data_IF_742442164122
#
_entry.id   IF_742442164122
#
_cell.length_a   1.000
_cell.length_b   1.000
_cell.length_c   1.000
_cell.angle_alpha   90.00
_cell.angle_beta   90.00
_cell.angle_gamma   90.00
#
_symmetry.space_group_name_H-M   'P 1'
#
loop_
_entity.id
_entity.type
_entity.pdbx_description
1 polymer ?
#
# COMPACT_ATOMS: atom_id res chain seq x y z
N UNK A 1 -4.82 6.32 28.65
CA UNK A 1 -5.23 4.45 28.90
C UNK A 1 -4.04 3.69 28.54
N UNK A 2 -3.55 2.56 28.63
CA UNK A 2 -2.94 1.92 28.24
C UNK A 2 -3.24 0.48 27.95
N UNK A 3 -2.81 0.12 26.45
CA UNK A 3 -2.99 -1.35 25.93
C UNK A 3 -2.27 -2.12 26.23
N UNK A 4 -2.59 -3.42 26.20
CA UNK A 4 -1.90 -4.48 26.56
C UNK A 4 -2.00 -5.63 25.52
N UNK A 5 -0.81 -5.47 24.66
CA UNK A 5 -0.85 -6.50 23.63
C UNK A 5 0.35 -7.26 23.85
N UNK A 6 0.05 -8.80 24.07
CA UNK A 6 0.93 -10.11 24.09
C UNK A 6 2.11 -9.45 24.81
N UNK A 7 1.72 -9.09 25.87
CA UNK A 7 3.05 -8.17 27.72
C UNK A 7 3.36 -7.20 26.66
N UNK A 8 3.28 -6.43 25.38
CA UNK A 8 3.54 -5.65 25.26
C UNK A 8 2.44 -4.05 25.42
N UNK A 9 3.12 -3.20 26.18
CA UNK A 9 2.56 -2.00 26.91
C UNK A 9 2.01 -0.82 26.22
N UNK A 10 1.14 -0.35 25.29
CA UNK A 10 1.19 0.32 23.83
C UNK A 10 0.15 1.49 24.71
N UNK A 11 0.58 2.76 24.68
CA UNK A 11 -0.54 3.72 24.82
C UNK A 11 -1.46 4.14 24.02
N UNK A 12 -2.69 4.46 24.37
CA UNK A 12 -3.71 4.46 23.66
C UNK A 12 -3.20 6.29 22.47
N UNK A 13 -3.03 6.80 23.17
CA UNK A 13 -2.49 8.48 23.35
C UNK A 13 -1.78 8.41 21.77
N UNK A 14 -0.64 7.67 21.88
CA UNK A 14 0.37 7.34 20.83
C UNK A 14 0.05 6.20 19.54
N UNK A 15 -0.73 5.69 19.62
CA UNK A 15 -1.59 4.66 18.69
C UNK A 15 -2.39 5.39 17.63
N UNK A 16 -2.89 6.55 18.68
CA UNK A 16 -4.10 7.52 17.81
C UNK A 16 -3.33 8.60 17.54
N UNK A 17 -2.04 9.03 17.75
CA UNK A 17 -1.18 10.06 17.24
C UNK A 17 -0.76 9.57 16.19
N UNK A 18 -0.08 8.23 16.05
CA UNK A 18 0.75 7.53 14.94
C UNK A 18 -0.66 7.27 14.24
N UNK A 19 -1.54 7.09 13.89
CA UNK A 19 -3.10 6.82 13.35
C UNK A 19 -3.16 8.06 12.65
N UNK A 20 -3.13 9.29 13.31
CA UNK A 20 -3.23 10.62 12.84
C UNK A 20 -1.84 11.11 11.76
N UNK A 21 -0.87 10.84 12.08
CA UNK A 21 0.12 11.71 11.57
C UNK A 21 0.11 10.48 9.86
N UNK A 22 -0.15 9.42 10.27
CA UNK A 22 -0.49 8.16 9.00
C UNK A 22 -1.73 8.57 8.33
N UNK A 23 -2.77 9.08 9.18
CA UNK A 23 -4.01 9.69 7.90
C UNK A 23 -3.36 10.87 7.73
N UNK A 24 -2.69 11.89 7.97
CA UNK A 24 -2.73 13.06 7.16
C UNK A 24 -2.32 12.52 5.80
N UNK A 25 -1.02 11.85 5.68
CA UNK A 25 -0.29 11.28 4.71
C UNK A 25 -1.05 10.75 3.52
N UNK A 26 -1.90 9.97 4.60
CA UNK A 26 -2.97 9.11 3.70
C UNK A 26 -3.94 9.79 3.11
N UNK A 27 -4.84 10.85 3.73
CA UNK A 27 -5.58 11.83 3.35
C UNK A 27 -4.50 12.08 2.63
N UNK A 28 -3.79 13.05 1.87
CA UNK A 28 -3.33 14.17 1.03
C UNK A 28 -2.89 13.34 -0.34
N UNK A 29 -2.82 11.86 -0.10
CA UNK A 29 -2.33 11.09 -1.51
C UNK A 29 -4.25 9.84 -2.10
N UNK A 30 -5.10 9.55 -1.09
CA UNK A 30 -5.70 8.82 -1.47
C UNK A 30 -5.55 7.35 -1.46
N UNK A 31 -4.46 7.26 -1.04
CA UNK A 31 -3.67 5.44 -1.53
C UNK A 31 -4.29 4.42 -0.11
N UNK A 32 -5.18 4.59 0.82
CA UNK A 32 -5.39 4.08 2.18
C UNK A 32 -4.03 3.78 2.70
N UNK A 33 -3.99 4.57 3.70
CA UNK A 33 -2.84 4.03 4.87
C UNK A 33 -1.87 3.64 5.06
N UNK A 34 -2.77 2.33 5.44
CA UNK A 34 -2.21 0.83 5.70
C UNK A 34 -0.73 0.51 5.37
N UNK A 35 -0.03 1.24 4.22
CA UNK A 35 1.26 0.85 3.46
C UNK A 35 2.40 1.64 4.64
N UNK A 36 2.24 3.02 4.91
CA UNK A 36 2.89 3.61 6.13
C UNK A 36 2.77 2.92 7.24
N UNK A 37 1.46 2.27 7.90
CA UNK A 37 0.82 1.79 9.20
C UNK A 37 1.52 0.57 9.95
N UNK A 38 1.94 -0.57 8.65
CA UNK A 38 2.42 -1.47 9.06
C UNK A 38 4.08 -0.79 9.96
N UNK A 39 4.92 -0.44 9.01
CA UNK A 39 6.18 -0.37 9.48
C UNK A 39 6.68 1.29 10.32
N UNK A 40 5.52 1.29 10.44
CA UNK A 40 5.59 3.02 11.72
C UNK A 40 4.82 2.43 13.29
N UNK A 41 4.20 1.27 13.00
CA UNK A 41 3.56 0.67 13.82
C UNK A 41 4.81 -0.53 14.60
N UNK A 42 5.10 -0.78 13.92
CA UNK A 42 6.23 -1.99 13.65
C UNK A 42 7.50 -1.61 14.55
N UNK A 43 7.95 -0.01 13.64
CA UNK A 43 8.87 0.53 14.35
C UNK A 43 8.99 1.32 15.41
N UNK A 44 8.02 2.17 15.33
CA UNK A 44 8.19 3.53 16.23
C UNK A 44 6.95 2.86 17.77
N UNK A 45 6.40 2.19 17.47
CA UNK A 45 5.90 1.20 18.53
C UNK A 45 5.93 -0.18 19.01
N UNK A 46 6.95 -0.58 18.59
CA UNK A 46 7.73 -2.15 18.74
C UNK A 46 6.32 -3.36 19.19
N UNK A 47 5.37 -2.90 17.91
CA UNK A 47 4.31 -4.23 17.73
C UNK A 47 4.72 -5.36 16.66
N UNK A 48 4.41 -5.90 17.54
CA UNK A 48 4.19 -7.65 16.44
C UNK A 48 4.00 -7.57 14.96
N UNK A 49 4.72 -7.47 13.56
CA UNK A 49 3.93 -7.65 12.77
C UNK A 49 2.97 -8.16 12.46
N UNK A 50 2.36 -9.32 13.08
CA UNK A 50 1.45 -9.65 13.13
C UNK A 50 0.26 -8.74 13.24
N UNK A 51 -0.10 -8.35 14.44
CA UNK A 51 -0.79 -7.18 15.02
C UNK A 51 -0.63 -6.02 14.34
N UNK A 52 -0.14 -5.52 13.70
CA UNK A 52 0.58 -4.73 13.15
C UNK A 52 -0.27 -4.17 11.32
N UNK A 53 0.23 -5.47 11.45
CA UNK A 53 -0.78 -6.19 9.56
C UNK A 53 -2.46 -6.03 9.77
N UNK A 54 -2.73 -6.96 10.68
CA UNK A 54 -3.78 -6.86 11.22
C UNK A 54 -5.30 -5.44 11.33
N UNK A 55 -3.91 -4.82 12.34
CA UNK A 55 -5.05 -3.49 12.39
C UNK A 55 -4.92 -2.26 10.85
N UNK A 56 -3.48 -2.31 10.38
CA UNK A 56 -3.40 -1.72 9.07
C UNK A 56 -4.69 -2.02 7.97
N UNK A 57 -4.97 -3.20 7.95
CA UNK A 57 -5.69 -4.17 7.23
C UNK A 57 -7.60 -3.59 7.31
N UNK A 58 -7.41 -3.49 8.41
CA UNK A 58 -8.76 -2.89 8.73
C UNK A 58 -8.75 -1.46 8.64
N UNK A 59 -7.46 -0.66 8.65
CA UNK A 59 -7.67 0.63 8.31
C UNK A 59 -7.78 0.83 7.19
N UNK A 60 -7.03 -0.22 5.83
CA UNK A 60 -6.80 0.02 4.34
C UNK A 60 -8.26 -0.55 4.21
N UNK A 61 -9.37 -1.30 4.66
CA UNK A 61 -10.74 -1.48 4.28
C UNK A 61 -11.64 -0.11 4.28
N UNK A 62 -11.39 0.98 5.77
CA UNK A 62 -12.26 1.46 5.76
C UNK A 62 -11.97 3.09 5.14
N UNK A 63 -10.67 2.77 4.75
CA UNK A 63 -10.30 4.44 3.67
C UNK A 63 -10.02 3.68 2.53
N UNK A 64 -9.94 2.78 1.77
CA UNK A 64 -10.08 2.43 0.74
C UNK A 64 -12.37 1.97 0.44
N UNK A 65 -13.36 2.05 1.11
CA UNK A 65 -13.93 1.61 0.80
C UNK A 65 -14.72 3.11 0.58
N UNK A 66 -14.39 4.50 1.42
CA UNK A 66 -14.89 5.28 1.15
C UNK A 66 -14.03 5.93 -0.17
N UNK A 67 -12.43 6.10 -0.31
CA UNK A 67 -11.92 6.46 -1.31
C UNK A 67 -12.65 5.51 -2.84
N UNK A 68 -12.92 4.90 -3.14
CA UNK A 68 -13.90 3.60 -3.96
C UNK A 68 -15.22 4.47 -4.14
N UNK A 69 -15.84 4.75 -2.98
CA UNK A 69 -17.47 5.29 -3.10
C UNK A 69 -17.17 6.80 -3.89
N UNK A 70 -16.25 7.49 -3.45
CA UNK A 70 -15.75 8.83 -4.27
C UNK A 70 -15.20 8.88 -5.74
N UNK A 71 -13.94 7.93 -6.08
CA UNK A 71 -13.93 7.77 -7.01
C UNK A 71 -14.93 7.22 -8.22
N UNK A 72 -16.03 6.46 -7.86
CA UNK A 72 -16.77 5.78 -8.54
C UNK A 72 -17.98 6.93 -9.03
N UNK A 73 -18.44 7.80 -7.88
CA UNK A 73 -18.81 8.98 -8.55
C UNK A 73 -18.04 9.97 -9.38
N UNK A 74 -17.16 10.21 -9.19
CA UNK A 74 -15.85 10.82 -10.20
C UNK A 74 -16.02 10.18 -11.31
N UNK A 75 -16.50 8.97 -11.99
CA UNK A 75 -16.38 8.29 -12.86
C UNK A 75 -14.68 7.83 -13.51
N UNK A 76 -14.00 7.91 -12.33
CA UNK A 76 -12.34 7.93 -12.33
C UNK A 76 -11.70 6.32 -12.51
N UNK A 77 -12.69 5.43 -12.22
CA UNK A 77 -12.56 4.19 -12.00
C UNK A 77 -12.28 3.32 -13.57
N UNK A 78 -11.57 2.26 -13.91
CA UNK A 78 -11.58 1.65 -14.82
C UNK A 78 -11.90 -0.05 -14.74
N UNK A 79 -13.19 -0.06 -14.59
CA UNK A 79 -13.55 -1.82 -14.62
C UNK A 79 -13.23 -2.36 -15.06
N UNK A 80 -12.55 -2.66 -16.35
CA UNK A 80 -12.13 -3.30 -16.85
C UNK A 80 -10.49 -3.51 -16.29
N UNK A 81 -9.75 -2.46 -16.15
CA UNK A 81 -8.45 -2.79 -15.66
C UNK A 81 -8.67 -3.59 -14.37
N UNK A 82 -9.49 -2.81 -13.34
CA UNK A 82 -9.96 -3.19 -12.42
C UNK A 82 -10.32 -4.76 -12.13
N UNK A 83 -11.04 -5.27 -12.62
CA UNK A 83 -11.37 -6.26 -12.93
C UNK A 83 -10.46 -7.68 -12.77
N UNK A 84 -9.90 -7.37 -14.09
CA UNK A 84 -8.60 -7.86 -14.85
C UNK A 84 -7.20 -8.18 -13.74
N UNK A 85 -7.00 -6.91 -13.10
CA UNK A 85 -5.78 -6.67 -12.39
C UNK A 85 -6.21 -7.43 -10.56
N UNK A 86 -7.63 -7.38 -10.61
CA UNK A 86 -8.30 -8.02 -9.41
C UNK A 86 -7.83 -9.55 -9.51
N UNK A 87 -8.52 -10.10 -10.48
CA UNK A 87 -8.19 -11.63 -10.79
C UNK A 87 -6.76 -12.06 -10.40
N UNK A 88 -6.03 -11.02 -11.14
CA UNK A 88 -4.09 -11.41 -10.87
C UNK A 88 -4.01 -11.63 -9.55
N UNK A 89 -4.41 -10.56 -9.15
CA UNK A 89 -4.09 -10.03 -7.63
C UNK A 89 -4.52 -11.11 -6.70
N UNK A 90 -5.28 -11.67 -6.73
CA UNK A 90 -6.29 -12.36 -6.08
C UNK A 90 -5.03 -13.90 -6.08
N UNK A 91 -4.89 -14.30 -6.96
CA UNK A 91 -4.02 -15.34 -7.51
C UNK A 91 -2.44 -15.02 -6.73
N UNK A 92 -1.76 -13.69 -7.13
CA UNK A 92 -0.81 -13.26 -6.43
C UNK A 92 -0.64 -13.57 -4.88
N UNK A 93 -1.55 -12.63 -4.12
CA UNK A 93 -1.75 -13.05 -2.66
C UNK A 93 -1.55 -13.87 -1.86
N UNK A 94 -2.40 -15.26 -2.81
CA UNK A 94 -2.35 -16.52 -2.17
C UNK A 94 -0.93 -17.02 -2.64
N UNK A 95 -0.28 -17.03 -3.88
CA UNK A 95 0.86 -17.52 -4.10
C UNK A 95 2.14 -16.95 -3.22
N UNK A 96 1.70 -15.16 -3.21
CA UNK A 96 2.59 -14.46 -2.25
C UNK A 96 2.75 -14.76 -0.33
N UNK A 97 1.36 -15.49 0.31
CA UNK A 97 1.38 -16.08 1.30
C UNK A 97 1.40 -17.26 1.28
N UNK A 98 1.29 -17.88 0.30
CA UNK A 98 2.50 -19.52 0.45
C UNK A 98 3.77 -18.82 0.52
N UNK A 99 4.17 -18.10 -0.12
CA UNK A 99 5.86 -18.10 -0.08
C UNK A 99 6.31 -17.58 0.89
N UNK A 100 5.16 -16.77 1.78
CA UNK A 100 5.65 -16.26 3.07
C UNK A 100 5.67 -17.32 3.79
N UNK A 101 4.70 -18.43 4.04
CA UNK A 101 4.60 -19.39 4.79
C UNK A 101 5.54 -20.23 4.92
N UNK A 102 6.25 -20.64 3.17
CA UNK A 102 7.31 -21.45 3.47
C UNK A 102 8.31 -20.88 3.74
N UNK A 103 8.60 -19.70 3.68
CA UNK A 103 9.62 -18.94 4.65
C UNK A 103 9.54 -19.42 5.89
N UNK A 104 8.47 -19.29 6.26
CA UNK A 104 7.94 -19.93 7.96
C UNK A 104 8.81 -20.94 8.60
N UNK A 105 9.63 -21.01 9.66
CA UNK A 105 10.46 -22.21 9.95
C UNK A 105 12.02 -22.57 9.35
N UNK A 106 12.16 -21.78 7.85
CA UNK A 106 13.49 -21.83 7.22
C UNK A 106 14.75 -21.70 7.96
N UNK A 107 14.69 -21.31 9.55
CA UNK A 107 15.60 -20.78 10.08
C UNK A 107 15.73 -19.38 10.41
N UNK A 108 17.60 -19.18 11.21
CA UNK A 108 17.62 -17.48 11.13
C UNK A 108 18.57 -17.28 10.35
N UNK A 109 18.42 -16.03 9.85
CA UNK A 109 19.90 -15.33 8.90
C UNK A 109 20.78 -14.37 9.81
N UNK A 110 22.08 -14.54 9.78
CA UNK A 110 22.43 -13.09 10.31
C UNK A 110 22.85 -12.06 9.15
N UNK A 111 21.95 -11.25 10.09
CA UNK A 111 21.70 -9.81 9.26
C UNK A 111 22.23 -8.82 10.36
N UNK A 112 23.46 -8.00 9.86
CA UNK A 112 24.02 -7.03 10.60
C UNK A 112 24.98 -7.42 12.08
N UNK A 113 24.86 -8.79 12.02
CA UNK A 113 25.83 -9.79 13.24
C UNK A 113 24.51 -10.03 14.22
N UNK A 114 23.31 -9.99 13.97
CA UNK A 114 22.51 -10.53 15.05
C UNK A 114 21.38 -12.02 13.84
N UNK A 115 21.04 -12.89 14.34
CA UNK A 115 19.98 -13.86 14.28
C UNK A 115 18.75 -13.12 13.63
N UNK A 116 18.17 -12.77 12.64
CA UNK A 116 16.89 -12.95 12.50
C UNK A 116 16.19 -13.78 10.90
N UNK A 117 14.82 -14.50 11.65
CA UNK A 117 14.12 -15.07 11.17
C UNK A 117 14.42 -14.16 9.81
N UNK A 118 14.05 -15.79 8.57
CA UNK A 118 14.47 -15.45 6.80
C UNK A 118 13.02 -14.94 6.63
N UNK A 119 12.13 -14.82 7.23
CA UNK A 119 10.72 -14.36 7.21
C UNK A 119 10.74 -12.74 6.95
N UNK A 120 11.39 -12.47 8.50
CA UNK A 120 11.45 -11.00 8.76
C UNK A 120 12.64 -10.56 7.78
N UNK A 121 13.84 -10.94 8.03
CA UNK A 121 14.46 -10.44 6.61
C UNK A 121 13.89 -10.15 5.58
N UNK A 122 13.40 -11.07 4.40
CA UNK A 122 13.03 -10.58 3.75
C UNK A 122 11.61 -9.92 3.28
N UNK A 123 10.72 -9.98 4.19
CA UNK A 123 9.76 -8.46 4.23
C UNK A 123 10.76 -7.71 4.98
N UNK A 124 11.08 -7.35 5.72
CA UNK A 124 11.82 -6.10 5.82
C UNK A 124 12.32 -5.25 4.74
N UNK A 125 13.26 -6.75 3.58
CA UNK A 125 14.43 -6.26 2.61
C UNK A 125 13.60 -5.82 1.55
N UNK A 126 12.10 -6.52 1.51
CA UNK A 126 11.29 -5.93 0.01
C UNK A 126 10.27 -4.87 0.57
N UNK A 127 10.45 -4.16 2.14
CA UNK A 127 9.42 -3.18 2.46
C UNK A 127 10.61 -2.15 1.99
N UNK A 128 11.94 -2.55 2.00
CA UNK A 128 13.23 -1.37 2.15
C UNK A 128 13.46 -0.75 0.23
N UNK A 129 13.46 -2.04 -0.36
CA UNK A 129 13.54 -1.94 -1.84
C UNK A 129 12.63 -1.70 -2.39
N UNK A 130 11.10 -1.39 -1.96
CA UNK A 130 9.51 -0.73 -2.52
C UNK A 130 9.40 0.45 -2.51
N UNK A 131 9.88 0.74 -1.18
CA UNK A 131 9.51 2.05 -0.67
C UNK A 131 10.51 2.68 -1.32
N UNK A 132 12.07 2.59 -1.23
CA UNK A 132 13.19 3.04 -2.04
C UNK A 132 13.05 3.36 -3.44
N UNK A 133 12.52 1.93 -4.16
CA UNK A 133 12.34 2.94 -5.44
C UNK A 133 10.77 3.62 -5.87
N UNK A 134 9.95 3.31 -4.98
CA UNK A 134 8.58 4.31 -4.74
C UNK A 134 9.36 6.28 -4.60
N UNK A 135 10.02 5.97 -3.12
CA UNK A 135 10.72 7.16 -3.01
C UNK A 135 11.38 7.82 -4.45
N UNK A 136 12.23 7.09 -5.28
CA UNK A 136 13.24 7.53 -6.02
C UNK A 136 12.32 8.32 -7.05
N UNK A 137 11.15 7.04 -7.46
CA UNK A 137 10.40 7.63 -8.88
C UNK A 137 9.81 8.76 -8.32
N UNK A 138 9.14 9.29 -7.18
CA UNK A 138 8.38 10.41 -6.40
C UNK A 138 9.44 11.13 -6.70
N UNK A 139 10.86 11.19 -6.62
CA UNK A 139 11.77 12.18 -6.52
C UNK A 139 12.44 12.14 -7.99
N UNK A 140 12.47 11.47 -8.53
CA UNK A 140 13.18 11.32 -10.22
C UNK A 140 12.18 11.91 -11.23
N UNK A 141 10.81 11.66 -11.33
CA UNK A 141 10.22 11.57 -12.07
C UNK A 141 9.23 12.23 -11.81
N UNK A 142 9.03 13.82 -12.97
CA UNK A 142 7.53 14.98 -12.77
C UNK A 142 6.66 14.27 -13.19
N UNK A 143 5.59 14.25 -12.29
CA UNK A 143 4.54 13.26 -12.50
C UNK A 143 3.86 14.52 -13.75
N UNK A 144 3.36 14.30 -15.05
CA UNK A 144 2.47 14.64 -16.20
C UNK A 144 1.52 15.83 -15.00
N UNK A 145 1.77 16.74 -15.60
CA UNK A 145 0.78 17.60 -15.59
C UNK A 145 -0.67 17.14 -15.66
N UNK A 146 -1.95 17.75 -14.94
CA UNK A 146 -3.43 17.15 -15.15
C UNK A 146 -3.76 17.40 -16.94
N UNK A 147 -3.17 18.39 -17.70
CA UNK A 147 -3.13 18.44 -18.23
C UNK A 147 -2.55 17.96 -19.36
N UNK A 148 -1.30 17.07 -19.55
CA UNK A 148 -0.72 16.34 -20.23
C UNK A 148 -1.20 15.37 -21.06
N UNK A 149 -1.17 15.46 -22.31
CA UNK A 149 -1.20 14.46 -22.97
C UNK A 149 -1.33 12.47 -22.55
N UNK A 150 -1.64 12.04 -22.83
CA UNK A 150 -1.68 10.37 -22.23
C UNK A 150 -0.51 9.96 -23.59
N UNK A 151 0.74 9.73 -23.02
CA UNK A 151 1.60 9.08 -23.71
C UNK A 151 1.46 7.62 -23.06
N UNK A 152 1.43 6.52 -23.91
CA UNK A 152 1.02 5.31 -23.19
C UNK A 152 2.72 4.44 -22.90
N UNK A 153 2.97 4.15 -21.63
CA UNK A 153 3.70 3.78 -20.93
C UNK A 153 4.48 2.37 -21.58
N UNK A 154 5.57 2.02 -20.79
CA UNK A 154 6.02 1.13 -21.46
C UNK A 154 5.47 -0.55 -21.10
N UNK A 155 4.25 -0.97 -20.45
CA UNK A 155 3.60 -1.83 -20.21
C UNK A 155 2.10 -1.60 -21.08
N UNK A 156 1.37 -0.38 -21.15
CA UNK A 156 0.56 0.17 -22.56
C UNK A 156 1.28 -0.62 -24.13
N UNK A 157 2.56 -0.85 -24.08
CA UNK A 157 3.23 -0.98 -25.30
C UNK A 157 3.30 -2.00 -25.80
N UNK A 158 3.15 -2.91 -24.50
CA UNK A 158 3.31 -4.50 -25.05
C UNK A 158 2.01 -5.20 -25.73
N UNK A 159 2.42 -5.62 -27.08
CA UNK A 159 1.27 -6.21 -27.71
C UNK A 159 0.95 -7.41 -27.28
N UNK A 160 0.04 -8.29 -26.68
CA UNK A 160 0.00 -9.44 -26.53
C UNK A 160 -1.68 -9.40 -26.06
N UNK A 161 -2.50 -10.38 -27.46
CA UNK A 161 -3.92 -10.36 -27.69
C UNK A 161 -4.06 -11.37 -26.27
N UNK A 162 -5.77 -11.38 -25.38
CA UNK A 162 -6.62 -10.08 -26.16
C UNK A 162 -6.33 -9.00 -25.24
N UNK A 163 -6.74 -8.34 -26.48
CA UNK A 163 -6.86 -6.85 -26.16
C UNK A 163 -8.08 -5.81 -25.13
N UNK A 164 -8.13 -4.93 -24.52
CA UNK A 164 -8.97 -4.33 -24.14
C UNK A 164 -8.95 -2.99 -23.92
N UNK A 165 -10.12 -2.22 -24.52
CA UNK A 165 -9.66 -0.98 -24.45
C UNK A 165 -10.18 0.17 -23.09
N UNK A 166 -9.30 1.30 -22.74
CA UNK A 166 -9.57 1.63 -21.52
C UNK A 166 -10.15 3.21 -21.71
N UNK A 167 -11.50 3.59 -21.72
CA UNK A 167 -11.89 4.60 -22.12
C UNK A 167 -11.60 5.55 -21.36
N UNK A 168 -11.94 5.41 -19.96
CA UNK A 168 -11.97 5.87 -18.95
C UNK A 168 -10.37 6.79 -18.65
N UNK A 169 -9.45 6.05 -18.92
CA UNK A 169 -7.74 6.42 -19.12
C UNK A 169 -7.03 6.84 -20.32
N UNK A 170 -8.35 7.00 -21.64
CA UNK A 170 -7.31 7.17 -22.94
C UNK A 170 -6.73 6.42 -23.41
N UNK A 171 -6.25 5.16 -22.80
CA UNK A 171 -6.18 4.10 -23.92
C UNK A 171 -6.46 3.05 -24.63
N UNK A 172 -6.67 2.49 -25.45
CA UNK A 172 -6.95 1.65 -26.63
C UNK A 172 -6.02 0.44 -27.14
N UNK A 173 -6.64 -0.87 -27.11
CA UNK A 173 -6.03 -1.85 -27.30
C UNK A 173 -4.78 -2.24 -26.29
N UNK A 174 -4.77 -2.19 -24.93
CA UNK A 174 -3.96 -2.63 -23.66
C UNK A 174 -3.98 -4.17 -22.91
N UNK A 175 -3.35 -4.63 -23.46
CA UNK A 175 -3.21 -6.33 -23.30
C UNK A 175 -3.68 -6.55 -22.09
N UNK A 176 -4.63 -7.50 -22.33
CA UNK A 176 -5.15 -8.17 -20.99
C UNK A 176 -4.30 -8.71 -20.12
N UNK A 177 -3.26 -9.40 -20.86
CA UNK A 177 -2.02 -10.33 -20.10
C UNK A 177 -1.17 -9.64 -19.15
N UNK A 178 -0.82 -7.96 -19.12
CA UNK A 178 -0.05 -7.29 -19.02
C UNK A 178 -0.74 -7.35 -17.95
N UNK A 179 -2.18 -6.48 -17.91
CA UNK A 179 -2.92 -6.08 -16.68
C UNK A 179 -2.79 -7.44 -15.63
N UNK A 180 -3.20 -8.28 -16.64
CA UNK A 180 -3.24 -9.44 -15.17
C UNK A 180 -2.29 -9.64 -14.46
N UNK A 181 -0.81 -9.32 -15.26
CA UNK A 181 0.56 -9.80 -14.80
C UNK A 181 1.02 -8.63 -14.07
N UNK A 182 0.20 -7.40 -14.00
CA UNK A 182 0.68 -6.40 -13.02
C UNK A 182 0.07 -6.56 -11.99
N UNK A 183 -1.22 -6.88 -12.08
CA UNK A 183 -2.48 -7.43 -10.65
C UNK A 183 -1.49 -8.61 -9.94
N UNK A 184 -0.99 -9.38 -10.57
CA UNK A 184 -0.29 -10.55 -10.11
C UNK A 184 0.81 -10.40 -9.75
N UNK A 185 1.73 -9.46 -9.90
CA UNK A 185 2.80 -9.11 -9.12
C UNK A 185 3.00 -8.10 -7.95
N UNK A 186 1.56 -7.29 -8.10
CA UNK A 186 1.20 -6.82 -7.31
C UNK A 186 0.95 -7.42 -5.99
N UNK A 187 -0.24 -8.44 -5.93
CA UNK A 187 -0.56 -9.57 -5.38
C UNK A 187 0.32 -10.09 -4.52
N UNK A 188 1.19 -10.82 -5.08
CA UNK A 188 2.38 -11.26 -4.64
C UNK A 188 3.09 -10.35 -3.59
N UNK A 189 3.43 -9.13 -3.62
CA UNK A 189 4.01 -7.70 -2.93
C UNK A 189 3.28 -7.38 -1.74
N UNK A 190 1.64 -7.61 -2.30
CA UNK A 190 1.09 -7.49 -1.11
C UNK A 190 0.34 -8.40 -0.13
N UNK A 191 0.90 -10.10 -0.66
CA UNK A 191 0.89 -11.33 0.37
C UNK A 191 1.94 -11.75 0.57
N UNK A 192 3.20 -11.30 0.15
CA UNK A 192 4.23 -11.01 1.45
C UNK A 192 4.49 -9.64 2.60
N UNK A 193 3.72 -8.78 1.83
CA UNK A 193 4.05 -7.64 2.90
C UNK A 193 2.98 -7.32 3.67
N UNK A 194 1.74 -8.29 3.59
CA UNK A 194 0.31 -7.83 4.15
C UNK A 194 -0.09 -6.87 4.06
N UNK A 195 -0.12 -5.88 3.41
CA UNK A 195 -0.67 -4.83 3.91
C UNK A 195 -2.08 -4.27 2.54
N UNK A 196 -1.96 -5.69 1.71
CA UNK A 196 -3.13 -4.68 0.53
C UNK A 196 -2.50 -4.24 -0.59
N UNK A 197 -1.78 -4.37 -0.79
CA UNK A 197 -1.24 -4.21 -2.01
C UNK A 197 -1.26 -2.70 -2.88
N UNK A 198 -1.60 -1.42 -2.03
CA UNK A 198 -1.47 -0.42 -2.31
C UNK A 198 -0.56 0.23 -2.98
N UNK A 199 1.04 0.05 -2.30
CA UNK A 199 2.25 0.78 -2.71
C UNK A 199 2.46 1.12 -3.91
N UNK A 200 2.42 -0.33 -4.85
CA UNK A 200 2.61 -0.64 -5.92
C UNK A 200 2.17 -0.37 -7.28
N UNK A 201 0.57 -0.36 -7.21
CA UNK A 201 -0.43 -0.36 -8.00
C UNK A 201 -0.19 1.37 -8.74
N UNK A 202 0.11 2.33 -7.50
CA UNK A 202 -0.07 3.31 -8.17
C UNK A 202 1.34 3.70 -9.20
N UNK A 203 2.41 3.69 -9.09
CA UNK A 203 3.33 3.40 -9.71
C UNK A 203 2.91 2.62 -10.53
N UNK A 204 3.28 1.49 -10.98
CA UNK A 204 2.62 0.41 -11.99
C UNK A 204 1.06 1.10 -13.07
N UNK A 205 0.52 2.02 -12.81
CA UNK A 205 -0.66 2.59 -12.88
C UNK A 205 -0.12 3.74 -14.11
N UNK A 206 0.38 4.48 -13.32
CA UNK A 206 0.94 5.80 -13.91
C UNK A 206 2.41 5.59 -14.77
N UNK A 207 3.71 5.10 -14.52
CA UNK A 207 4.96 4.95 -15.35
C UNK A 207 4.68 3.87 -16.15
N UNK A 208 3.83 2.54 -15.44
CA UNK A 208 3.82 1.52 -16.40
C UNK A 208 2.72 1.56 -17.66
N UNK A 209 1.28 1.91 -17.59
CA UNK A 209 0.83 2.35 -18.34
C UNK A 209 0.05 3.87 -18.90
N UNK A 210 0.67 4.50 -17.93
CA UNK A 210 1.13 6.36 -18.28
C UNK A 210 -0.32 6.76 -17.74
N UNK A 211 -1.11 5.93 -16.86
CA UNK A 211 -2.44 7.02 -16.01
C UNK A 211 -2.06 8.01 -15.51
N UNK A 212 -3.00 8.89 -15.82
CA UNK A 212 -2.85 10.33 -15.04
C UNK A 212 -3.19 10.25 -13.71
N UNK A 213 -2.73 11.14 -12.65
CA UNK A 213 -2.72 10.69 -11.05
C UNK A 213 -4.29 10.48 -10.52
N UNK A 214 -5.31 10.95 -10.74
CA UNK A 214 -6.44 10.93 -10.57
C UNK A 214 -7.29 10.09 -11.00
N UNK A 215 -7.16 9.09 -12.64
CA UNK A 215 -7.34 8.12 -12.95
C UNK A 215 -6.60 7.02 -12.42
N UNK A 216 -5.23 6.73 -12.25
CA UNK A 216 -4.53 5.67 -11.73
C UNK A 216 -4.90 5.55 -9.31
N UNK A 217 -5.57 7.11 -8.87
CA UNK A 217 -5.96 6.51 -7.47
C UNK A 217 -7.47 6.11 -7.74
N UNK A 218 -8.15 6.46 -8.65
CA UNK A 218 -9.25 5.65 -8.88
C UNK A 218 -8.98 4.06 -9.15
N UNK A 219 -8.38 3.38 -10.20
CA UNK A 219 -8.31 2.64 -11.08
C UNK A 219 -7.43 1.65 -10.44
N UNK A 220 -7.44 1.13 -9.33
CA UNK A 220 -6.92 0.15 -7.76
C UNK A 220 -7.09 0.21 -6.86
N UNK A 221 -7.78 1.78 -6.41
CA UNK A 221 -8.28 1.35 -4.94
C UNK A 221 -9.33 0.26 -4.90
N UNK A 222 -10.04 -0.81 -5.62
CA UNK A 222 -10.75 -1.60 -5.90
C UNK A 222 -10.02 -2.76 -5.70
N UNK A 223 -9.06 -2.68 -6.23
CA UNK A 223 -7.97 -4.22 -5.87
C UNK A 223 -7.54 -3.95 -4.43
N UNK A 224 -7.10 -2.92 -4.36
CA UNK A 224 -6.29 -2.68 -2.63
C UNK A 224 -7.79 -2.93 -2.05
N UNK A 225 -8.62 -2.33 -1.84
CA UNK A 225 -9.70 -2.93 -0.76
C UNK A 225 -10.12 -4.43 -1.37
N UNK A 226 -10.35 -5.04 -2.20
CA UNK A 226 -10.67 -7.03 -2.36
C UNK A 226 -9.83 -7.33 -1.50
N UNK A 227 -8.37 -6.64 -1.88
CA UNK A 227 -7.26 -7.86 -1.27
C UNK A 227 -7.02 -7.13 0.24
N UNK A 228 -7.54 -6.01 0.51
CA UNK A 228 -8.07 -6.47 1.64
C UNK A 228 -8.62 -6.51 2.72
N UNK A 229 -9.76 -6.42 2.12
CA UNK A 229 -10.86 -7.80 2.85
C UNK A 229 -10.58 -8.91 3.06
N UNK A 230 -9.94 -9.48 1.89
CA UNK A 230 -9.54 -10.71 1.99
C UNK A 230 -8.30 -11.34 3.18
N UNK A 231 -7.42 -10.24 2.79
CA UNK A 231 -6.01 -11.26 4.02
C UNK A 231 -6.77 -10.30 5.49
N UNK A 232 -7.63 -9.86 5.56
CA UNK A 232 -8.58 -9.18 6.85
C UNK A 232 -9.20 -10.43 7.16
N UNK A 233 -9.68 -11.13 6.78
CA UNK A 233 -10.48 -12.02 6.46
C UNK A 233 -9.46 -13.52 6.70
N UNK A 234 -8.12 -13.38 6.29
CA UNK A 234 -7.41 -14.47 7.04
C UNK A 234 -6.78 -14.04 7.78
N UNK A 235 -6.32 -12.68 8.26
CA UNK A 235 -5.70 -12.65 9.57
C UNK A 235 -6.80 -12.59 10.87
N UNK A 236 -8.28 -12.60 10.64
CA UNK A 236 -9.11 -12.63 11.66
C UNK A 236 -8.95 -14.04 11.99
N UNK A 237 -8.85 -14.80 11.13
CA UNK A 237 -8.92 -16.34 11.70
C UNK A 237 -7.70 -16.45 12.79
N UNK A 238 -6.27 -16.08 12.72
CA UNK A 238 -5.14 -16.30 13.28
C UNK A 238 -5.48 -15.32 14.25
N UNK A 239 -6.38 -14.50 14.54
CA UNK A 239 -6.37 -13.81 15.97
C UNK A 239 -5.53 -12.58 15.56
N UNK A 240 -5.21 -12.22 14.73
CA UNK A 240 -4.47 -11.41 15.11
C UNK A 240 -4.93 -9.70 14.96
N UNK A 241 -6.03 -9.73 15.28
CA UNK A 241 -6.71 -8.18 14.90
C UNK A 241 -7.44 -7.88 16.35
N UNK A 242 -6.29 -7.36 16.86
CA UNK A 242 -7.15 -5.81 18.39
C UNK A 242 -8.00 -4.75 17.87
N UNK A 243 -9.12 -4.77 18.60
CA UNK A 243 -9.67 -4.16 18.00
C UNK A 243 -9.56 -3.09 19.36
N UNK A 244 -8.73 -3.20 20.00
CA UNK A 244 -8.18 -2.28 21.31
C UNK A 244 -7.23 -1.03 20.37
N UNK A 245 -6.18 -1.86 19.21
CA UNK A 245 -5.40 -1.10 18.75
C UNK A 245 -6.06 -0.71 17.43
N UNK A 246 -6.91 -1.13 16.47
CA UNK A 246 -7.58 -1.15 15.27
C UNK A 246 -8.33 0.56 15.86
N UNK A 247 -9.48 0.69 16.66
CA UNK A 247 -10.54 1.53 16.94
C UNK A 247 -9.51 2.82 17.53
N UNK A 248 -8.43 3.21 18.20
CA UNK A 248 -7.40 4.36 18.35
C UNK A 248 -7.15 4.79 17.25
N UNK A 249 -6.59 4.01 16.08
CA UNK A 249 -5.88 4.10 15.06
C UNK A 249 -6.88 4.92 13.76
N UNK A 250 -7.81 4.02 13.70
CA UNK A 250 -8.63 4.49 12.57
C UNK A 250 -9.63 5.60 13.19
N UNK A 251 -9.96 6.26 14.42
CA UNK A 251 -10.09 7.51 14.80
C UNK A 251 -9.41 8.16 14.66
N UNK A 252 -7.93 8.02 15.01
CA UNK A 252 -6.94 9.36 15.12
C UNK A 252 -6.55 9.15 13.12
N UNK A 253 -7.10 8.12 12.84
CA UNK A 253 -6.40 8.12 11.01
C UNK A 253 -7.65 9.26 10.23
N UNK A 254 -8.80 8.76 10.42
CA UNK A 254 -9.90 9.15 10.01
C UNK A 254 -9.67 10.47 10.11
N UNK A 255 -10.14 11.30 11.58
CA UNK A 255 -10.01 13.29 11.69
C UNK A 255 -8.74 13.72 11.12
N UNK A 256 -7.71 12.82 10.95
CA UNK A 256 -6.43 13.67 10.45
C UNK A 256 -6.32 13.28 8.88
N UNK A 257 -7.10 12.20 8.30
CA UNK A 257 -7.37 12.21 6.97
C UNK A 257 -7.71 13.47 6.08
N UNK A 258 -8.75 14.37 6.69
CA UNK A 258 -9.53 15.26 6.83
C UNK A 258 -8.64 16.67 6.32
N UNK A 259 -7.98 16.34 7.33
CA UNK A 259 -6.95 17.64 7.18
C UNK A 259 -5.79 17.55 5.71
N UNK A 260 -5.30 16.24 6.00
CA UNK A 260 -4.56 16.15 4.48
C UNK A 260 -5.61 15.98 3.76
N UNK A 261 -6.51 15.88 3.27
CA UNK A 261 -7.42 15.91 2.24
C UNK A 261 -7.15 17.76 2.27
N UNK A 262 -7.42 18.35 2.79
CA UNK A 262 -7.69 20.02 2.62
C UNK A 262 -5.96 20.28 2.35
N UNK A 263 -5.30 19.85 2.97
CA UNK A 263 -3.81 20.47 2.91
C UNK A 263 -3.61 20.15 1.12
N UNK A 264 -4.03 18.82 0.18
CA UNK A 264 -4.15 18.63 -0.92
C UNK A 264 -4.15 19.65 -1.81
N UNK A 265 -5.65 20.18 -1.28
CA UNK A 265 -5.76 21.98 -2.11
C UNK A 265 -4.73 23.10 -1.99
N UNK A 266 -3.76 23.40 -1.26
CA UNK A 266 -3.21 24.06 -1.02
C UNK A 266 -1.42 24.17 -1.09
N UNK A 267 -1.27 22.65 -0.81
CA UNK A 267 0.41 22.46 -1.56
C UNK A 267 0.49 21.98 -2.86
N UNK A 268 1.38 22.61 -3.51
CA UNK A 268 1.74 22.17 -4.82
C UNK A 268 2.09 21.21 -5.19
N UNK A 269 1.47 19.95 -6.25
CA UNK A 269 1.83 19.08 -6.34
C UNK A 269 3.39 18.38 -5.99
N UNK A 270 4.54 19.26 -6.39
CA UNK A 270 5.92 18.99 -6.10
C UNK A 270 5.70 18.73 -4.81
N UNK A 271 5.48 19.23 -3.52
CA UNK A 271 5.71 19.43 -2.23
C UNK A 271 5.15 18.62 -1.52
N UNK A 272 4.16 17.97 -2.23
CA UNK A 272 2.78 16.42 -1.89
C UNK A 272 4.21 15.92 -2.26
N UNK A 273 4.55 15.45 -3.55
CA UNK A 273 5.52 14.17 -4.13
C UNK A 273 6.88 13.94 -2.91
N UNK A 274 7.64 15.45 -3.06
CA UNK A 274 8.25 15.34 -2.20
C UNK A 274 8.40 14.92 -0.58
N UNK A 275 7.37 14.89 0.00
CA UNK A 275 6.35 14.85 1.45
C UNK A 275 6.55 13.57 1.42
N UNK A 276 6.07 12.64 0.69
CA UNK A 276 5.83 11.28 0.51
C UNK A 276 7.03 10.53 0.42
N UNK A 277 8.25 10.97 -0.41
CA UNK A 277 9.27 10.38 -0.69
C UNK A 277 10.00 10.37 0.33
N UNK A 278 9.91 11.53 0.91
CA UNK A 278 10.80 12.05 2.30
C UNK A 278 10.32 11.00 3.74
N UNK A 279 8.85 10.49 3.59
CA UNK A 279 8.28 9.69 4.43
C UNK A 279 8.55 8.72 4.06
N UNK A 280 8.40 7.77 2.89
CA UNK A 280 8.88 6.21 2.46
C UNK A 280 10.07 6.45 3.01
N UNK A 281 11.34 6.84 2.69
CA UNK A 281 12.97 7.21 2.90
C UNK A 281 13.23 7.18 4.40
N UNK A 282 12.40 8.36 4.90
CA UNK A 282 12.42 7.58 6.81
C UNK A 282 12.39 6.44 7.36
N UNK A 283 11.37 6.10 6.82
CA UNK A 283 10.28 4.41 6.73
C UNK A 283 11.54 3.07 6.79
N UNK A 284 12.14 3.65 5.47
CA UNK A 284 13.47 2.68 5.53
C UNK A 284 14.68 2.76 5.84
N UNK A 285 15.17 4.23 6.46
CA UNK A 285 15.99 4.38 7.28
C UNK A 285 15.52 3.67 9.10
N UNK A 286 14.42 4.16 9.48
CA UNK A 286 14.29 3.20 10.68
C UNK A 286 14.16 1.80 10.68
N UNK A 287 13.64 1.39 9.72
CA UNK A 287 13.49 -0.10 9.23
C UNK A 287 14.87 -0.68 9.20
N UNK A 288 15.48 -0.31 8.91
CA UNK A 288 17.01 -0.54 8.83
C UNK A 288 18.05 -0.25 9.98
N UNK A 289 18.14 0.92 10.52
CA UNK A 289 17.95 1.21 11.89
C UNK A 289 18.09 0.00 12.93
N UNK A 290 16.56 -0.46 12.68
CA UNK A 290 16.25 -1.39 13.85
C UNK A 290 16.81 -2.63 13.75
N UNK A 291 16.93 -3.12 12.04
CA UNK A 291 17.47 -4.33 11.78
C UNK A 291 18.82 -3.87 12.54
N UNK A 292 19.79 -3.55 12.61
CA UNK A 292 21.03 -2.98 13.03
C UNK A 292 21.18 -2.80 14.66
N UNK A 293 20.31 -2.48 15.30
CA UNK A 293 20.28 -2.30 16.65
C UNK A 293 19.62 -3.54 17.57
#
# INVERSE_FOLDING_TARGET
MTLVLDGHVVSVAAVTALGAGVGVVAGMFGVGGGFLMVPLMHVALGIPLPFAVGAALCQTIATGLAAFLRYRKLGLAEWRFDAIALAGSLVGVDAGTRLLLAMEGMGTVVVAGKPLAVQRAVVSGVYAVSFTVLAYVLWCKTTPGVDEEVQPGPLARIRLPPYIDLPAAGLRRVSAPAVAYTGLANGVLAGLLGIGGGIMMIPILLYGFGFHIRRAAGSGILIVLAVAVLATVQHAHYRTIHLGLVIPLMVGAALAAQVGANLTRTLPARTLRRGLAVVLLATVAALLFKLTR
#
